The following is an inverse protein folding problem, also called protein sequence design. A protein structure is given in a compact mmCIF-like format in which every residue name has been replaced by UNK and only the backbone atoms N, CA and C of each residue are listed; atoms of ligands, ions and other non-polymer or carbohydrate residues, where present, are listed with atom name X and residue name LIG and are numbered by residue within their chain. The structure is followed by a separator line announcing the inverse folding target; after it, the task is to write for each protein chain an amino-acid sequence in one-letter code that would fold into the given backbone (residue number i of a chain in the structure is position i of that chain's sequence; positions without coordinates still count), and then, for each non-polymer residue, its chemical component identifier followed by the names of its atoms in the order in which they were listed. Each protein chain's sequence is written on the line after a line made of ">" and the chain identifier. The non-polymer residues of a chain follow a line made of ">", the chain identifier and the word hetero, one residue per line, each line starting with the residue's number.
data_IF_576728323453
#
_entry.id   IF_576728323453
#
_cell.length_a   1.000
_cell.length_b   1.000
_cell.length_c   1.000
_cell.angle_alpha   90.00
_cell.angle_beta   90.00
_cell.angle_gamma   90.00
#
_symmetry.space_group_name_H-M   'P 1'
#
loop_
_entity.id
_entity.type
_entity.pdbx_description
1 polymer ?
#
# COMPACT_ATOMS: atom_id res chain seq x y z
N UNK A 1 29.46 22.14 0.80
CA UNK A 1 28.58 22.78 1.53
C UNK A 1 27.38 21.24 0.85
N UNK A 2 27.23 20.87 2.21
CA UNK A 2 25.78 19.97 1.88
C UNK A 2 24.56 20.26 2.18
N UNK A 3 24.03 20.45 1.26
CA UNK A 3 22.37 20.93 1.19
C UNK A 3 21.56 19.47 2.11
N UNK A 4 20.46 19.92 2.25
CA UNK A 4 19.04 19.43 2.65
C UNK A 4 19.29 18.25 1.91
N UNK A 5 19.68 17.26 2.38
CA UNK A 5 19.07 15.82 2.53
C UNK A 5 17.48 16.14 2.18
N UNK A 6 17.01 15.39 0.64
CA UNK A 6 15.41 16.14 0.77
C UNK A 6 14.80 15.04 2.02
N UNK A 7 13.43 15.58 1.97
CA UNK A 7 12.15 14.70 2.98
C UNK A 7 12.13 13.22 2.07
N UNK A 8 12.38 12.36 2.94
CA UNK A 8 12.03 10.85 2.69
C UNK A 8 10.46 11.15 1.83
N UNK A 9 10.48 10.41 0.73
CA UNK A 9 9.20 10.62 0.00
C UNK A 9 8.51 9.07 -0.34
N UNK A 10 7.33 8.86 -0.53
CA UNK A 10 6.90 7.65 -0.68
C UNK A 10 5.33 8.03 -1.66
N UNK A 11 5.31 7.54 -3.03
CA UNK A 11 4.11 7.97 -3.67
C UNK A 11 3.49 6.40 -4.39
N UNK A 12 2.36 6.34 -4.49
CA UNK A 12 1.97 5.50 -5.03
C UNK A 12 1.22 5.83 -6.73
N UNK A 13 1.77 5.02 -7.42
CA UNK A 13 1.00 5.47 -8.78
C UNK A 13 0.20 4.10 -9.16
N UNK A 14 -0.97 4.58 -9.04
CA UNK A 14 -2.45 3.95 -9.78
C UNK A 14 -2.93 4.11 -10.93
N UNK A 15 -2.76 2.76 -11.97
CA UNK A 15 -2.65 2.67 -13.37
C UNK A 15 -4.16 2.19 -13.46
N UNK A 16 -4.79 2.95 -14.00
CA UNK A 16 -5.97 2.99 -14.31
C UNK A 16 -7.16 1.80 -15.57
N UNK A 17 -5.85 0.74 -15.88
CA UNK A 17 -6.08 0.09 -16.69
C UNK A 17 -5.56 -1.78 -16.76
N UNK A 18 -5.77 -2.07 -15.43
CA UNK A 18 -5.47 -3.18 -14.74
C UNK A 18 -3.87 -3.74 -14.97
N UNK A 19 -3.20 -2.80 -15.13
CA UNK A 19 -1.59 -2.40 -15.18
C UNK A 19 -1.58 -2.77 -13.37
N UNK A 20 -0.19 -3.50 -12.85
CA UNK A 20 0.36 -3.20 -11.91
C UNK A 20 0.61 -1.87 -11.39
N UNK A 21 -0.13 -1.73 -10.39
CA UNK A 21 0.55 -0.70 -9.77
C UNK A 21 2.08 -0.93 -8.83
N UNK A 22 2.39 0.51 -8.87
CA UNK A 22 3.65 0.81 -8.44
C UNK A 22 3.97 1.64 -7.06
N UNK A 23 4.50 1.45 -6.16
CA UNK A 23 4.94 2.07 -4.49
C UNK A 23 6.25 2.56 -5.05
N UNK A 24 6.64 3.63 -4.95
CA UNK A 24 7.81 4.21 -4.94
C UNK A 24 8.23 4.70 -3.45
N UNK A 25 9.70 4.38 -3.24
CA UNK A 25 10.28 4.97 -1.71
C UNK A 25 11.04 5.61 -1.56
N UNK A 26 11.82 6.46 -1.42
CA UNK A 26 12.91 7.10 -1.66
C UNK A 26 13.64 7.24 -0.19
N UNK A 27 14.50 6.72 0.16
CA UNK A 27 14.99 7.50 1.64
C UNK A 27 16.48 7.84 1.22
N UNK A 28 16.12 9.08 1.37
CA UNK A 28 16.94 10.58 1.01
C UNK A 28 18.50 10.26 1.85
N UNK A 29 18.55 9.35 3.40
CA UNK A 29 19.46 9.62 4.24
C UNK A 29 20.11 8.76 3.41
N UNK A 30 19.56 7.72 2.96
CA UNK A 30 20.80 6.48 2.62
C UNK A 30 20.26 6.44 1.08
N UNK A 31 20.49 7.64 0.54
CA UNK A 31 20.55 7.76 -0.80
C UNK A 31 19.84 6.24 -1.84
N UNK A 32 18.69 5.86 -1.26
CA UNK A 32 18.43 4.31 -2.07
C UNK A 32 16.62 4.79 -2.49
N UNK A 33 16.77 4.18 -3.80
CA UNK A 33 15.74 4.03 -3.64
C UNK A 33 14.66 2.78 -4.20
N UNK A 34 13.59 2.23 -3.66
CA UNK A 34 12.89 0.64 -3.85
C UNK A 34 11.26 1.46 -4.55
N UNK A 35 11.24 0.31 -5.92
CA UNK A 35 10.24 0.76 -6.71
C UNK A 35 9.46 -0.72 -6.33
N UNK A 36 8.20 -0.84 -5.92
CA UNK A 36 7.28 -1.97 -5.35
C UNK A 36 6.27 -2.08 -6.60
N UNK A 37 6.26 -3.27 -7.47
CA UNK A 37 5.54 -3.48 -8.34
C UNK A 37 4.21 -4.28 -7.74
N UNK A 38 3.27 -4.50 -8.49
CA UNK A 38 2.16 -5.84 -8.59
C UNK A 38 0.93 -5.27 -8.16
N UNK A 39 0.16 -6.16 -7.66
CA UNK A 39 -1.53 -6.09 -7.54
C UNK A 39 -2.33 -5.43 -6.28
N UNK A 40 -2.77 -4.34 -7.10
CA UNK A 40 -3.60 -4.26 -5.69
C UNK A 40 -4.92 -4.78 -5.48
N UNK A 41 -4.92 -4.93 -3.94
CA UNK A 41 -6.10 -5.07 -3.56
C UNK A 41 -7.43 -4.23 -2.64
N UNK A 42 -8.14 -3.78 -2.35
CA UNK A 42 -9.05 -3.12 -1.77
C UNK A 42 -9.96 -4.03 -0.68
N UNK A 43 -9.61 -3.54 0.47
CA UNK A 43 -10.75 -4.17 1.68
C UNK A 43 -11.69 -3.27 2.38
N UNK A 44 -12.62 -2.89 2.13
CA UNK A 44 -13.49 -1.65 2.50
C UNK A 44 -14.46 -2.39 3.78
N UNK A 45 -15.93 -1.96 3.93
CA UNK A 45 -16.22 -2.13 4.75
C UNK A 45 -17.17 -3.06 4.84
N UNK A 46 -17.83 -4.24 4.92
CA UNK A 46 -18.92 -4.89 4.70
C UNK A 46 -20.12 -4.19 4.49
N UNK A 47 -20.29 -3.07 4.99
CA UNK A 47 -21.40 -2.20 5.42
C UNK A 47 -21.59 -1.12 4.40
N UNK A 48 -20.33 -0.82 3.34
CA UNK A 48 -20.37 0.28 2.60
C UNK A 48 -21.19 -0.45 1.50
N UNK A 49 -21.78 0.14 1.01
CA UNK A 49 -22.41 -0.36 -0.52
C UNK A 49 -21.03 0.09 -1.95
N UNK A 50 -20.67 0.02 -1.47
CA UNK A 50 -19.43 -0.39 -2.49
C UNK A 50 -19.05 -1.75 -2.65
N UNK A 51 -19.25 -2.54 -3.48
CA UNK A 51 -18.82 -4.20 -4.41
C UNK A 51 -17.64 -4.30 -4.10
N UNK A 52 -16.99 -3.01 -4.15
CA UNK A 52 -15.23 -2.67 -4.42
C UNK A 52 -14.37 -3.53 -3.94
N UNK A 53 -15.28 -3.99 -2.65
CA UNK A 53 -13.90 -4.84 -1.53
C UNK A 53 -13.40 -6.12 -2.45
N UNK A 54 -12.24 -6.34 -3.00
CA UNK A 54 -11.74 -7.29 -3.42
C UNK A 54 -10.63 -7.84 -2.87
N UNK A 55 -10.64 -9.05 -1.82
CA UNK A 55 -10.04 -9.65 -1.11
C UNK A 55 -8.61 -10.18 -2.30
N UNK A 56 -7.46 -10.13 -1.66
CA UNK A 56 -6.63 -11.17 -2.37
C UNK A 56 -7.18 -12.77 -2.77
N UNK A 57 -6.59 -13.51 -3.51
CA UNK A 57 -6.85 -14.94 -4.17
C UNK A 57 -6.24 -16.03 -3.03
N UNK A 58 -4.86 -15.38 -2.85
CA UNK A 58 -3.79 -16.17 -1.48
C UNK A 58 -4.66 -16.01 -0.04
N UNK A 59 -5.28 -14.91 0.28
CA UNK A 59 -5.64 -14.89 1.60
C UNK A 59 -6.59 -15.55 2.05
N UNK A 60 -7.33 -15.20 3.41
CA UNK A 60 -8.45 -16.05 3.88
C UNK A 60 -9.41 -15.68 2.98
N UNK A 61 -10.73 -16.46 2.97
CA UNK A 61 -11.64 -16.39 2.14
C UNK A 61 -12.65 -16.04 3.52
N UNK A 62 -12.60 -16.04 4.62
CA UNK A 62 -13.09 -15.74 5.52
C UNK A 62 -13.60 -14.30 6.02
N UNK A 63 -14.13 -13.29 5.14
CA UNK A 63 -14.18 -11.77 5.81
C UNK A 63 -13.96 -11.44 7.14
N UNK A 64 -14.40 -12.25 7.90
CA UNK A 64 -13.77 -12.11 9.62
C UNK A 64 -12.53 -11.41 9.54
N UNK A 65 -11.52 -12.26 9.29
CA UNK A 65 -10.39 -12.20 9.27
C UNK A 65 -9.62 -10.83 8.65
N UNK A 66 -10.62 -10.37 7.41
CA UNK A 66 -10.38 -9.28 6.97
C UNK A 66 -10.88 -8.20 7.45
N UNK A 67 -11.87 -7.98 7.79
CA UNK A 67 -12.18 -7.29 8.66
C UNK A 67 -11.59 -6.84 10.09
N UNK A 68 -11.31 -8.22 11.13
CA UNK A 68 -10.01 -8.03 12.34
C UNK A 68 -8.82 -7.39 11.88
N UNK A 69 -8.24 -7.44 10.84
CA UNK A 69 -6.76 -6.97 9.77
C UNK A 69 -7.48 -5.57 9.60
N UNK A 70 -8.28 -5.26 9.64
CA UNK A 70 -8.65 -3.82 9.37
C UNK A 70 -9.29 -2.70 10.63
N UNK A 71 -9.85 -3.62 11.52
CA UNK A 71 -10.08 -3.24 12.96
C UNK A 71 -8.45 -2.60 13.73
N UNK A 72 -7.73 -4.20 13.67
CA UNK A 72 -6.69 -3.29 13.89
C UNK A 72 -5.70 -2.54 13.49
N UNK A 73 -5.01 -1.95 12.31
CA UNK A 73 -4.88 -0.90 11.73
C UNK A 73 -5.54 0.43 11.68
N UNK A 74 -7.01 0.40 11.83
CA UNK A 74 -7.97 1.49 12.46
C UNK A 74 -7.58 1.79 13.70
N UNK A 75 -7.40 0.97 14.52
CA UNK A 75 -7.02 1.64 15.94
C UNK A 75 -5.43 1.33 16.00
N UNK A 76 -4.45 1.32 15.16
CA UNK A 76 -3.15 2.08 15.27
C UNK A 76 -2.60 3.51 14.53
N UNK A 77 -4.28 3.56 14.02
CA UNK A 77 -4.08 5.14 13.48
C UNK A 77 -4.15 5.81 14.64
N UNK A 78 -3.32 6.97 14.51
CA UNK A 78 -4.23 8.49 15.93
C UNK A 78 -5.38 9.24 15.37
N UNK A 79 -5.68 9.59 16.67
CA UNK A 79 -7.05 10.23 16.77
C UNK A 79 -7.30 11.20 15.47
N UNK A 80 -6.09 12.20 15.43
CA UNK A 80 -6.07 12.92 14.07
C UNK A 80 -6.18 12.24 12.45
N UNK A 81 -5.25 11.13 12.56
CA UNK A 81 -5.89 10.29 11.20
C UNK A 81 -6.64 9.88 11.03
N UNK A 82 -7.70 8.92 12.56
CA UNK A 82 -9.28 8.79 11.82
C UNK A 82 -10.06 9.94 11.98
N UNK A 83 -9.89 11.05 12.60
CA UNK A 83 -10.99 12.00 11.58
C UNK A 83 -10.63 12.13 10.50
N UNK A 84 -9.87 11.87 9.78
CA UNK A 84 -9.78 12.30 8.46
C UNK A 84 -10.51 11.57 7.82
N UNK A 85 -11.44 10.64 8.19
CA UNK A 85 -12.25 9.16 7.47
C UNK A 85 -13.44 9.51 7.76
N UNK A 86 -14.20 10.54 8.76
CA UNK A 86 -15.00 11.38 9.30
C UNK A 86 -15.93 12.06 8.16
N UNK A 87 -15.01 12.60 7.30
CA UNK A 87 -15.00 13.28 5.79
C UNK A 87 -16.72 13.12 5.70
N UNK A 88 -17.51 14.46 6.08
CA UNK A 88 -18.96 15.16 5.07
C UNK A 88 -18.65 14.39 4.01
N UNK A 89 -19.71 13.71 3.17
CA UNK A 89 -19.75 13.33 2.09
C UNK A 89 -19.42 14.53 1.06
N UNK A 90 -18.32 13.94 0.04
CA UNK A 90 -18.35 14.91 -0.96
C UNK A 90 -19.24 14.71 -1.92
N UNK A 91 -20.22 15.81 -1.76
CA UNK A 91 -21.38 16.52 -2.85
C UNK A 91 -22.24 17.04 -1.46
N UNK A 92 -22.48 18.45 -1.36
CA UNK A 92 -23.47 19.01 -2.06
C UNK A 92 -24.81 18.73 -1.08
N UNK A 93 -24.63 18.34 0.09
CA UNK A 93 -25.95 18.08 0.98
C UNK A 93 -26.23 18.82 2.28
N UNK A 94 -26.55 20.12 2.35
CA UNK A 94 -26.31 20.66 3.65
C UNK A 94 -28.10 19.96 4.29
N UNK A 95 -28.39 19.00 4.85
CA UNK A 95 -29.00 18.25 5.38
C UNK A 95 -28.53 18.22 6.82
N UNK A 96 -29.58 19.01 7.60
CA UNK A 96 -29.08 18.38 9.25
C UNK A 96 -28.92 17.66 9.91
N UNK A 97 -27.70 17.30 9.71
CA UNK A 97 -27.27 15.68 10.76
C UNK A 97 -27.37 15.68 12.06
N UNK A 98 -28.05 15.19 12.94
CA UNK A 98 -28.02 14.59 14.10
C UNK A 98 -26.27 14.37 14.72
N UNK A 99 -25.97 14.93 15.99
CA UNK A 99 -25.34 14.45 16.46
C UNK A 99 -25.24 12.90 16.45
N UNK A 100 -24.57 12.17 15.52
CA UNK A 100 -24.16 10.91 16.05
C UNK A 100 -23.10 10.51 16.18
N UNK A 101 -22.48 9.98 17.21
CA UNK A 101 -21.31 8.78 17.44
C UNK A 101 -19.81 9.34 16.75
N UNK A 102 -19.46 10.59 16.77
CA UNK A 102 -18.49 10.68 16.29
C UNK A 102 -17.24 9.89 15.63
N UNK A 103 -17.31 8.80 16.53
CA UNK A 103 -16.26 7.17 16.14
C UNK A 103 -16.30 6.28 15.02
N UNK A 104 -17.97 6.56 15.02
CA UNK A 104 -18.32 5.05 14.24
C UNK A 104 -19.27 5.20 12.55
N UNK A 105 -18.79 6.54 12.71
CA UNK A 105 -18.39 6.82 11.13
C UNK A 105 -17.29 6.77 10.06
N UNK A 106 -16.69 7.10 10.54
CA UNK A 106 -15.27 7.23 9.93
C UNK A 106 -14.54 6.07 9.71
N UNK A 107 -15.32 5.23 10.38
CA UNK A 107 -14.66 3.31 10.63
C UNK A 107 -15.48 2.77 9.11
N UNK A 108 -16.40 3.24 9.16
CA UNK A 108 -17.44 2.56 7.74
C UNK A 108 -16.34 2.81 6.46
N UNK A 109 -16.44 4.37 6.25
CA UNK A 109 -15.46 5.02 5.64
C UNK A 109 -13.60 4.28 5.05
N UNK A 110 -13.23 3.99 5.95
CA UNK A 110 -12.01 3.44 6.36
C UNK A 110 -11.94 2.24 5.49
N UNK A 111 -10.59 1.88 4.55
CA UNK A 111 -10.59 0.51 4.05
C UNK A 111 -8.83 0.21 3.80
N UNK A 112 -8.54 -0.94 4.07
CA UNK A 112 -7.10 -1.45 4.12
C UNK A 112 -6.80 -1.58 2.04
N UNK A 113 -5.52 -0.89 1.68
CA UNK A 113 -5.21 -1.05 0.47
C UNK A 113 -4.35 -1.65 0.66
N UNK A 114 -4.19 -2.94 -0.04
CA UNK A 114 -3.01 -4.32 -0.19
C UNK A 114 -2.19 -4.34 -1.23
N UNK A 115 -0.43 -4.14 -1.83
CA UNK A 115 -0.09 -4.05 -2.86
C UNK A 115 0.77 -5.57 -2.30
N UNK A 116 0.49 -6.47 -3.26
CA UNK A 116 0.95 -7.83 -3.68
C UNK A 116 1.92 -7.47 -4.56
N UNK A 117 3.03 -7.30 -3.80
CA UNK A 117 4.48 -7.65 -4.70
C UNK A 117 4.73 -8.39 -5.64
N UNK A 118 5.16 -8.41 -7.03
CA UNK A 118 5.46 -9.15 -7.50
C UNK A 118 7.09 -8.70 -7.96
N UNK A 119 7.41 -7.70 -7.58
CA UNK A 119 8.78 -7.33 -8.14
C UNK A 119 9.05 -6.17 -7.67
N UNK A 120 10.57 -6.11 -7.37
CA UNK A 120 10.90 -4.93 -6.88
C UNK A 120 12.22 -4.48 -7.38
N UNK A 121 12.10 -2.85 -7.17
CA UNK A 121 13.75 -2.38 -8.02
C UNK A 121 14.27 -1.90 -6.65
N UNK A 122 15.38 -2.28 -6.53
CA UNK A 122 16.14 -1.62 -5.70
C UNK A 122 16.95 -0.51 -6.15
N UNK A 123 17.60 0.87 -6.34
CA UNK A 123 18.66 1.63 -6.76
C UNK A 123 19.26 2.37 -5.53
N UNK A 124 21.09 1.94 -5.33
CA UNK A 124 21.21 2.70 -4.67
C UNK A 124 21.93 3.96 -5.60
N UNK A 125 22.00 4.94 -5.21
CA UNK A 125 22.35 6.48 -5.53
C UNK A 125 24.08 6.53 -5.41
N UNK A 126 24.70 7.33 -6.27
CA UNK A 126 26.03 7.82 -6.29
C UNK A 126 26.20 9.09 -5.53
N UNK A 127 26.74 9.39 -5.32
CA UNK A 127 27.32 11.20 -4.56
C UNK A 127 26.13 12.28 -5.94
N UNK A 128 26.45 12.48 -7.14
CA UNK A 128 26.29 12.89 -7.89
C UNK A 128 24.52 12.28 -8.48
N UNK A 129 23.91 11.60 -7.52
CA UNK A 129 22.34 11.41 -7.58
C UNK A 129 22.51 10.32 -9.26
N UNK A 130 23.66 9.70 -9.38
CA UNK A 130 23.72 8.47 -10.45
C UNK A 130 23.43 7.22 -10.05
N UNK A 131 22.69 6.34 -10.44
CA UNK A 131 22.34 5.27 -9.61
C UNK A 131 24.18 4.47 -9.92
N UNK A 132 24.37 4.00 -8.94
CA UNK A 132 25.60 3.14 -8.28
C UNK A 132 25.57 1.55 -8.83
N UNK A 133 24.05 1.55 -8.06
CA UNK A 133 23.61 -0.27 -7.90
C UNK A 133 22.06 -0.12 -8.00
N UNK A 134 22.05 -0.83 -8.92
CA UNK A 134 20.61 -1.18 -9.10
C UNK A 134 20.74 -2.96 -9.55
N UNK A 135 19.68 -3.47 -8.15
CA UNK A 135 19.31 -4.80 -8.42
C UNK A 135 17.68 -4.96 -8.42
N UNK A 136 17.01 -5.72 -9.23
CA UNK A 136 16.14 -6.22 -9.54
C UNK A 136 15.66 -7.49 -8.68
N UNK A 137 14.86 -7.83 -8.38
CA UNK A 137 14.01 -8.87 -7.82
C UNK A 137 12.84 -9.40 -8.15
N UNK A 138 12.37 -10.30 -8.58
CA UNK A 138 11.11 -10.93 -9.03
C UNK A 138 10.96 -12.33 -9.12
N UNK A 139 9.19 -12.57 -8.74
CA UNK A 139 9.01 -13.78 -7.67
C UNK A 139 8.80 -14.55 -9.17
N UNK A 140 9.97 -15.83 -8.98
CA UNK A 140 9.48 -16.66 -10.02
C UNK A 140 8.67 -17.55 -10.00
N UNK A 141 8.79 -18.52 -8.98
CA UNK A 141 7.62 -19.37 -8.71
C UNK A 141 6.72 -19.00 -6.91
N UNK A 142 5.95 -18.46 -6.88
CA UNK A 142 5.05 -18.98 -5.33
C UNK A 142 4.88 -19.87 -4.87
N UNK A 143 5.82 -20.84 -3.84
CA UNK A 143 5.94 -22.20 -3.78
C UNK A 143 4.70 -21.88 -2.86
N UNK A 144 3.66 -22.91 -3.29
CA UNK A 144 2.25 -23.29 -2.65
C UNK A 144 2.22 -24.20 -2.46
N UNK A 145 1.91 -24.63 -0.89
CA UNK A 145 1.45 -25.95 -0.33
C UNK A 145 0.39 -25.46 0.09
N UNK A 146 -0.39 -26.47 0.13
CA UNK A 146 -1.99 -26.66 0.22
C UNK A 146 -2.48 -25.24 -0.33
N UNK A 147 -2.21 -24.53 -1.08
CA UNK A 147 -2.86 -23.00 -1.38
C UNK A 147 -2.34 -22.02 -0.46
N UNK A 148 -1.36 -22.32 0.35
CA UNK A 148 -0.63 -21.31 1.47
C UNK A 148 1.15 -21.25 0.74
N UNK A 149 0.94 -20.05 0.54
CA UNK A 149 2.28 -19.75 -0.11
C UNK A 149 3.01 -19.58 1.05
N UNK A 150 4.19 -20.96 1.19
CA UNK A 150 5.32 -21.36 1.68
C UNK A 150 6.61 -20.88 1.60
N UNK A 151 7.18 -19.94 0.73
CA UNK A 151 8.05 -19.70 0.49
C UNK A 151 8.15 -18.75 -1.03
N UNK A 152 8.65 -17.49 -0.98
CA UNK A 152 8.65 -17.03 -2.34
C UNK A 152 10.36 -17.57 -2.82
N UNK A 153 10.89 -18.17 -3.81
CA UNK A 153 11.85 -17.78 -4.73
C UNK A 153 11.88 -16.50 -5.57
N UNK A 154 12.96 -15.57 -5.37
CA UNK A 154 12.93 -14.50 -5.87
C UNK A 154 14.23 -14.64 -6.47
N UNK A 155 14.06 -14.48 -8.16
CA UNK A 155 15.25 -13.83 -9.00
C UNK A 155 15.77 -12.73 -8.80
N UNK A 156 17.53 -12.52 -9.02
CA UNK A 156 17.91 -11.69 -8.48
C UNK A 156 18.92 -11.10 -9.89
N UNK A 157 18.43 -9.84 -10.57
CA UNK A 157 19.43 -9.58 -11.47
C UNK A 157 20.01 -8.15 -11.05
N UNK A 158 21.22 -8.33 -10.87
CA UNK A 158 22.03 -6.83 -10.56
C UNK A 158 22.76 -6.48 -11.83
N UNK A 159 22.96 -5.01 -11.48
CA UNK A 159 23.97 -3.89 -12.59
C UNK A 159 24.41 -3.44 -11.56
N UNK A 160 25.93 -3.13 -11.52
CA UNK A 160 26.63 -1.62 -11.05
C UNK A 160 26.92 -1.06 -12.07
N UNK A 161 26.84 0.32 -11.98
CA UNK A 161 27.72 1.39 -12.87
C UNK A 161 29.17 1.67 -12.62
N UNK A 162 29.71 1.92 -13.19
CA UNK A 162 31.22 2.22 -13.05
C UNK A 162 30.94 4.23 -13.60
#
# INVERSE_FOLDING_TARGET
>A
MSGPLGANSNTILITDDGAPAEACWCMARTKEEYRLRGQLYFIGSPESMDSASVPPPWGSKDWGFWENARQQVWRSLSTDEQTRFNGKSRAGDAGDSEMMDDGKCGYRNFGLLLLDVDSVEHTVMGEDLLPELKMRYHVVVPKRTYGRITGLHWQVEGTRFE
#
